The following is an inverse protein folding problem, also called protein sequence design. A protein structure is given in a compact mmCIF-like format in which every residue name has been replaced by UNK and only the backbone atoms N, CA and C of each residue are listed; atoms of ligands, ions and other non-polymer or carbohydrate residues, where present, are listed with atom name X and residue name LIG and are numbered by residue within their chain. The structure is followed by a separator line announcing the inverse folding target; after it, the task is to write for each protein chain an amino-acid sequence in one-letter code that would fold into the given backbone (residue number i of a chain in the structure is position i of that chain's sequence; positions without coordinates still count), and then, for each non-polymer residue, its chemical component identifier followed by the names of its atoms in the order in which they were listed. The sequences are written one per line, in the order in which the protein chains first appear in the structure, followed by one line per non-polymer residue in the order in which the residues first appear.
data_IF_631449149482
#
_entry.id   IF_631449149482
#
_cell.length_a   1.000
_cell.length_b   1.000
_cell.length_c   1.000
_cell.angle_alpha   90.00
_cell.angle_beta   90.00
_cell.angle_gamma   90.00
#
_symmetry.space_group_name_H-M   'P 1'
#
loop_
_entity.id
_entity.type
_entity.pdbx_description
1 polymer ?
#
# COMPACT_ATOMS: atom_id res chain seq x y z
N UNK A 1 11.21 -28.71 0.09
CA UNK A 1 11.29 -27.99 1.46
C UNK A 1 10.77 -26.39 1.56
N UNK A 2 9.52 -26.24 2.30
CA UNK A 2 9.96 -24.65 2.53
C UNK A 2 10.59 -24.24 3.57
N UNK A 3 11.83 -23.36 3.37
CA UNK A 3 12.39 -23.34 4.66
C UNK A 3 11.92 -21.55 4.99
N UNK A 4 12.41 -21.52 6.39
CA UNK A 4 12.14 -20.40 6.73
C UNK A 4 13.26 -20.11 6.99
N UNK A 5 12.73 -18.33 6.75
CA UNK A 5 13.49 -17.12 6.63
C UNK A 5 13.52 -16.63 8.02
N UNK A 6 14.73 -15.94 8.05
CA UNK A 6 15.22 -15.44 9.05
C UNK A 6 15.17 -13.90 9.26
N UNK A 7 15.07 -13.85 8.42
CA UNK A 7 15.40 -12.13 8.31
C UNK A 7 13.66 -11.49 7.57
N UNK A 8 13.92 -10.08 8.33
CA UNK A 8 12.90 -9.14 8.09
C UNK A 8 12.51 -9.01 5.98
N UNK A 9 11.15 -9.61 5.48
CA UNK A 9 11.07 -9.43 4.34
C UNK A 9 9.75 -8.39 4.27
N UNK A 10 10.11 -7.69 3.20
CA UNK A 10 8.71 -6.70 2.81
C UNK A 10 8.54 -7.52 0.96
N UNK A 11 6.58 -7.44 1.58
CA UNK A 11 5.83 -8.22 0.64
C UNK A 11 5.46 -7.04 -0.30
N UNK A 12 5.32 -7.17 -1.39
CA UNK A 12 4.75 -6.19 -2.40
C UNK A 12 3.90 -6.50 -3.30
N UNK A 13 2.34 -6.47 -3.57
CA UNK A 13 1.26 -7.33 -3.64
C UNK A 13 0.23 -6.57 -3.98
N UNK A 14 -1.08 -6.29 -4.81
CA UNK A 14 -2.49 -6.06 -4.63
C UNK A 14 -3.08 -7.03 -3.63
N UNK A 15 -2.43 -8.57 -3.25
CA UNK A 15 -3.15 -9.19 -2.46
C UNK A 15 -2.29 -9.60 -1.36
N UNK A 16 -1.08 -9.01 -1.00
CA UNK A 16 0.15 -9.49 -0.16
C UNK A 16 -0.84 -9.16 1.24
N UNK A 17 -1.52 -8.09 1.68
CA UNK A 17 -2.66 -8.80 2.60
C UNK A 17 -3.23 -10.12 3.06
N UNK A 18 -3.04 -11.21 1.80
CA UNK A 18 -3.95 -12.52 1.98
C UNK A 18 -2.65 -13.19 2.89
N UNK A 19 -1.31 -12.81 2.73
CA UNK A 19 -0.13 -13.78 3.08
C UNK A 19 -0.11 -13.56 4.29
N UNK A 20 0.67 -14.28 5.44
CA UNK A 20 0.95 -13.86 7.28
C UNK A 20 1.91 -12.89 6.79
N UNK A 21 1.53 -11.99 7.17
CA UNK A 21 2.68 -10.61 7.96
C UNK A 21 2.46 -10.19 9.49
N UNK A 22 3.38 -9.35 9.95
CA UNK A 22 3.55 -9.34 11.51
C UNK A 22 2.70 -7.45 11.07
N UNK A 23 3.42 -6.75 10.49
CA UNK A 23 2.68 -5.36 10.11
C UNK A 23 2.56 -5.13 8.30
N UNK A 24 0.97 -4.47 8.28
CA UNK A 24 0.69 -3.84 6.73
C UNK A 24 0.61 -2.31 6.47
N UNK A 25 1.54 -2.63 5.76
CA UNK A 25 1.85 -0.79 5.66
C UNK A 25 0.60 -0.25 3.75
N UNK A 26 -0.38 0.60 4.46
CA UNK A 26 -1.30 0.91 3.05
C UNK A 26 -0.85 2.22 2.53
N UNK A 27 -0.21 2.78 1.53
CA UNK A 27 -0.05 3.63 0.05
C UNK A 27 -1.32 4.17 0.05
N UNK A 28 -1.72 5.16 -0.17
CA UNK A 28 -2.73 5.98 -0.07
C UNK A 28 -1.92 6.98 -1.07
N UNK A 29 -2.50 8.09 -1.81
CA UNK A 29 -2.68 8.78 -2.96
C UNK A 29 -3.72 9.72 -3.24
N UNK A 30 -3.71 11.33 -3.45
CA UNK A 30 -4.97 11.43 -3.84
C UNK A 30 -5.11 11.33 -5.08
N UNK A 31 -6.41 11.28 -5.13
CA UNK A 31 -7.15 10.94 -6.51
C UNK A 31 -6.69 11.42 -7.66
N UNK A 32 -6.86 12.70 -7.98
CA UNK A 32 -6.24 13.63 -8.81
C UNK A 32 -4.78 13.04 -9.00
N UNK A 33 -3.63 13.11 -8.16
CA UNK A 33 -2.28 12.97 -8.13
C UNK A 33 -2.09 11.13 -9.26
N UNK A 34 -2.77 10.36 -8.21
CA UNK A 34 -3.44 9.06 -9.05
C UNK A 34 -3.55 9.07 -10.30
N UNK A 35 -4.19 10.06 -11.07
CA UNK A 35 -4.96 9.72 -12.28
C UNK A 35 -3.76 10.48 -12.84
N UNK A 36 -2.86 11.22 -12.76
CA UNK A 36 -2.09 11.81 -13.37
C UNK A 36 -1.00 11.01 -13.69
N UNK A 37 -0.31 10.22 -12.65
CA UNK A 37 0.47 8.78 -12.47
C UNK A 37 0.39 7.94 -13.48
N UNK A 38 -1.13 7.40 -13.37
CA UNK A 38 -1.50 6.48 -14.22
C UNK A 38 -1.84 6.74 -15.69
N UNK A 39 -1.99 7.80 -16.11
CA UNK A 39 -1.87 8.60 -17.50
C UNK A 39 -0.36 8.67 -18.06
N UNK A 40 0.13 9.21 -17.17
CA UNK A 40 1.96 8.87 -17.78
C UNK A 40 2.46 7.58 -17.58
N UNK A 41 2.13 6.59 -17.33
CA UNK A 41 2.36 5.26 -17.52
C UNK A 41 1.83 4.87 -18.76
N UNK A 42 1.00 5.07 -19.50
CA UNK A 42 0.42 5.07 -20.69
C UNK A 42 -0.91 3.98 -20.71
N UNK A 43 -2.07 3.96 -19.49
CA UNK A 43 -2.32 3.00 -19.04
C UNK A 43 -4.01 3.44 -19.33
N UNK A 44 -4.59 2.40 -20.17
CA UNK A 44 -6.07 3.38 -20.58
C UNK A 44 -6.84 3.89 -19.88
N UNK A 45 -7.96 4.44 -20.01
CA UNK A 45 -8.60 5.30 -19.38
C UNK A 45 -9.54 4.19 -17.83
N UNK A 46 -10.52 3.65 -18.49
CA UNK A 46 -11.07 2.61 -17.99
C UNK A 46 -10.18 2.08 -16.73
N UNK A 47 -9.57 1.36 -17.56
CA UNK A 47 -8.38 1.09 -15.70
C UNK A 47 -7.91 2.00 -15.20
N UNK A 48 -7.58 3.11 -15.67
CA UNK A 48 -7.53 4.04 -14.40
C UNK A 48 -8.33 4.56 -13.49
N UNK A 49 -9.99 4.60 -14.13
CA UNK A 49 -10.74 5.52 -13.22
C UNK A 49 -10.90 4.53 -12.25
N UNK A 50 -11.17 2.72 -12.50
CA UNK A 50 -11.41 1.63 -11.56
C UNK A 50 -10.53 1.41 -10.84
N UNK A 51 -8.88 2.02 -10.90
CA UNK A 51 -7.64 2.24 -9.60
C UNK A 51 -8.62 3.54 -8.71
N UNK A 52 -8.77 4.68 -9.50
CA UNK A 52 -9.24 5.46 -8.50
C UNK A 52 -10.43 5.50 -7.81
N UNK A 53 -11.19 4.78 -8.25
CA UNK A 53 -12.44 4.08 -7.61
C UNK A 53 -12.50 3.36 -6.67
N UNK A 54 -11.48 2.32 -6.56
CA UNK A 54 -11.22 2.01 -5.61
C UNK A 54 -9.92 2.50 -4.16
N UNK A 55 -9.55 3.49 -5.05
CA UNK A 55 -8.98 4.41 -3.69
C UNK A 55 -9.57 5.15 -3.17
N UNK A 56 -10.66 5.65 -3.88
CA UNK A 56 -11.80 6.83 -3.27
C UNK A 56 -12.72 5.58 -2.47
N UNK A 57 -13.32 4.68 -2.35
CA UNK A 57 -13.34 3.28 -1.77
C UNK A 57 -12.89 3.01 -0.91
N UNK A 58 -11.46 3.45 -0.36
CA UNK A 58 -10.74 2.41 0.20
C UNK A 58 -10.51 1.18 0.52
N UNK A 59 -10.67 0.55 -0.48
CA UNK A 59 -10.55 -0.94 -0.80
C UNK A 59 -9.75 -1.93 -0.47
N UNK A 60 -8.36 -1.03 -0.72
CA UNK A 60 -6.79 -2.13 -0.09
C UNK A 60 -7.09 -1.62 1.65
N UNK A 61 -7.60 -0.44 1.71
CA UNK A 61 -7.81 -0.75 3.53
C UNK A 61 -8.06 -1.17 4.22
N UNK A 62 -9.81 -0.90 3.68
CA UNK A 62 -10.90 -2.33 3.99
C UNK A 62 -9.70 -3.38 4.31
N UNK A 63 -9.38 -4.07 2.79
CA UNK A 63 -9.05 -5.84 2.71
C UNK A 63 -7.88 -5.98 3.60
N UNK A 64 -7.27 -4.97 4.00
CA UNK A 64 -5.90 -4.99 5.45
C UNK A 64 -6.76 -5.29 6.39
N UNK A 65 -7.24 -3.74 6.96
CA UNK A 65 -8.26 -4.20 8.28
C UNK A 65 -9.07 -5.51 8.68
N UNK A 66 -9.67 -6.10 7.58
CA UNK A 66 -10.16 -7.40 7.60
C UNK A 66 -9.52 -8.45 8.22
N UNK A 67 -8.13 -8.02 7.52
CA UNK A 67 -6.72 -9.50 8.40
C UNK A 67 -5.99 -9.23 9.34
N UNK A 68 -6.49 -7.56 10.00
CA UNK A 68 -5.05 -6.73 10.44
C UNK A 68 -5.19 -7.41 11.88
N UNK A 69 -6.55 -7.99 12.26
CA UNK A 69 -6.62 -8.56 13.74
C UNK A 69 -6.02 -7.88 14.87
N UNK A 70 -4.68 -8.10 15.90
CA UNK A 70 -4.56 -7.39 16.44
C UNK A 70 -2.72 -7.00 16.02
N UNK A 71 -2.53 -7.11 14.83
CA UNK A 71 -1.35 -6.52 14.08
C UNK A 71 -1.09 -5.05 13.73
N UNK A 72 0.05 -4.72 13.76
CA UNK A 72 -0.37 -3.31 13.23
C UNK A 72 -0.46 -2.54 11.75
N UNK A 73 -1.06 -1.70 11.43
CA UNK A 73 -1.60 -0.96 10.10
C UNK A 73 -0.55 0.15 9.95
N UNK A 74 0.24 0.68 9.25
CA UNK A 74 0.48 2.29 8.99
C UNK A 74 -0.09 2.39 7.80
N UNK A 75 -0.46 3.41 7.67
CA UNK A 75 -0.88 4.08 6.20
C UNK A 75 -0.54 5.49 6.24
N UNK A 76 0.03 5.41 5.30
CA UNK A 76 1.03 6.49 4.77
C UNK A 76 0.42 7.65 3.15
N UNK A 77 0.02 8.48 3.48
CA UNK A 77 -0.38 9.21 2.21
C UNK A 77 1.04 9.54 1.34
N UNK A 78 1.21 9.12 0.08
CA UNK A 78 2.09 9.59 -0.94
C UNK A 78 1.97 10.47 -1.71
N UNK A 79 1.06 11.51 -1.61
CA UNK A 79 0.79 12.47 -2.09
C UNK A 79 1.82 13.68 -2.18
N UNK A 80 2.57 14.24 -3.44
CA UNK A 80 3.27 14.83 -3.33
C UNK A 80 4.49 14.60 -2.90
N UNK A 81 4.90 13.39 -2.27
CA UNK A 81 6.25 12.53 -1.48
C UNK A 81 6.48 12.22 -2.54
N UNK A 82 8.29 12.17 -2.67
CA UNK A 82 8.88 11.02 -3.15
C UNK A 82 9.37 10.02 -2.17
N UNK A 83 9.49 8.81 -2.59
CA UNK A 83 9.46 7.27 -2.27
C UNK A 83 10.10 7.44 -1.00
N UNK A 84 11.50 7.99 -1.10
CA UNK A 84 12.10 8.41 0.25
C UNK A 84 12.02 9.01 1.84
N UNK A 85 10.70 9.93 0.98
CA UNK A 85 10.11 10.72 2.53
C UNK A 85 9.06 9.76 2.62
N UNK A 86 8.36 8.48 2.09
CA UNK A 86 7.40 7.50 2.73
C UNK A 86 8.34 6.37 3.39
N UNK A 87 9.27 6.21 2.66
CA UNK A 87 10.16 5.36 3.15
C UNK A 87 10.43 5.66 4.74
N UNK A 88 11.39 7.02 4.98
CA UNK A 88 11.18 7.64 6.16
C UNK A 88 9.95 7.36 6.97
N UNK A 89 9.18 7.86 6.70
CA UNK A 89 7.88 7.81 7.49
C UNK A 89 7.41 6.58 8.25
N UNK A 90 7.41 5.24 7.21
CA UNK A 90 7.45 4.30 7.64
C UNK A 90 8.49 3.47 8.68
N UNK A 91 9.32 3.96 8.35
CA UNK A 91 10.54 3.84 9.77
C UNK A 91 10.07 4.29 10.86
N UNK A 92 9.42 5.38 10.67
CA UNK A 92 9.56 6.38 12.14
C UNK A 92 8.09 5.50 13.15
N UNK A 93 7.40 5.15 12.11
CA UNK A 93 6.15 4.57 12.39
C UNK A 93 6.52 3.00 12.98
N UNK A 94 7.10 2.34 11.99
CA UNK A 94 7.35 1.09 12.32
C UNK A 94 8.58 0.92 14.09
N UNK A 95 9.07 2.03 14.62
CA UNK A 95 9.35 2.10 16.15
C UNK A 95 8.54 2.52 16.66
N UNK A 96 7.66 2.52 16.99
CA UNK A 96 6.48 3.40 17.70
C UNK A 96 5.71 1.93 18.07
#
# INVERSE_FOLDING_TARGET
EIKKIQEDLVMDSHYSHEMPFDVVVVLRTNPEELRKRMKGKGWWKEKTEENIEAEIMEICKSEALERLGNKKMIEIDTTGKKPEDAVKEIMEKLRE
#
